data_IF_050665332913
#
_entry.id   IF_050665332913
#
_cell.length_a   1.000
_cell.length_b   1.000
_cell.length_c   1.000
_cell.angle_alpha   90.00
_cell.angle_beta   90.00
_cell.angle_gamma   90.00
#
_symmetry.space_group_name_H-M   'P 1'
#
loop_
_entity.id
_entity.type
_entity.pdbx_description
1 polymer ?
#
# COMPACT_ATOMS: atom_id res chain seq x y z
N UNK A 1 6.81 -34.90 11.70
CA UNK A 1 5.55 -33.69 10.70
C UNK A 1 6.31 -32.67 10.13
N UNK A 2 6.75 -32.73 8.76
CA UNK A 2 7.63 -31.31 8.30
C UNK A 2 6.37 -30.55 8.76
N UNK A 3 6.61 -29.40 9.54
CA UNK A 3 5.66 -27.72 9.29
C UNK A 3 5.73 -27.38 7.84
N UNK A 4 4.76 -27.31 7.20
CA UNK A 4 5.11 -26.57 5.80
C UNK A 4 5.06 -24.49 6.39
N UNK A 5 5.98 -24.31 5.89
CA UNK A 5 6.14 -23.07 6.67
C UNK A 5 5.78 -22.13 5.18
N UNK A 6 4.83 -21.63 5.29
CA UNK A 6 3.95 -20.92 4.43
C UNK A 6 4.87 -19.72 3.97
N UNK A 7 5.93 -19.36 4.73
CA UNK A 7 6.65 -18.39 4.23
C UNK A 7 7.37 -18.51 3.72
N UNK A 8 8.12 -20.21 3.19
CA UNK A 8 9.04 -20.39 2.23
C UNK A 8 8.00 -20.43 0.58
N UNK A 9 6.75 -20.22 1.05
CA UNK A 9 6.41 -19.51 -0.78
C UNK A 9 5.74 -18.25 -0.86
N UNK A 10 6.19 -17.73 -0.32
CA UNK A 10 6.40 -16.38 -0.22
C UNK A 10 6.78 -15.68 -1.50
N UNK A 11 6.36 -14.82 -2.63
CA UNK A 11 6.77 -13.98 -3.83
C UNK A 11 7.84 -13.20 -3.39
N UNK A 12 8.99 -13.74 -4.21
CA UNK A 12 10.09 -12.47 -4.03
C UNK A 12 9.77 -11.50 -5.13
N UNK A 13 9.83 -10.31 -4.37
CA UNK A 13 10.01 -8.96 -5.23
C UNK A 13 11.08 -8.36 -5.05
N UNK A 14 12.32 -8.48 -4.12
CA UNK A 14 13.76 -8.22 -4.50
C UNK A 14 14.11 -9.15 -4.14
N UNK A 15 15.28 -10.15 -4.90
CA UNK A 15 16.57 -11.52 -5.10
C UNK A 15 16.84 -11.26 -3.77
N UNK A 16 16.54 -12.24 -2.58
CA UNK A 16 17.08 -12.43 -1.37
C UNK A 16 16.74 -11.31 -0.22
N UNK A 17 15.58 -10.38 -0.41
CA UNK A 17 15.92 -8.99 0.53
C UNK A 17 14.69 -9.13 0.74
N UNK A 18 13.79 -9.07 -0.03
CA UNK A 18 11.96 -8.84 0.22
C UNK A 18 11.18 -9.52 -0.50
N UNK A 19 10.10 -9.90 0.47
CA UNK A 19 9.35 -11.02 0.03
C UNK A 19 8.00 -10.60 0.65
N UNK A 20 6.99 -11.34 -0.12
CA UNK A 20 5.61 -10.85 0.01
C UNK A 20 4.61 -12.57 0.08
N UNK A 21 3.57 -12.33 1.33
CA UNK A 21 2.70 -13.40 1.31
C UNK A 21 1.50 -13.16 1.68
N UNK A 22 0.28 -14.01 1.12
CA UNK A 22 -0.82 -13.86 1.65
C UNK A 22 -1.10 -14.86 2.78
N UNK A 23 -1.22 -14.64 4.30
CA UNK A 23 -1.09 -15.88 5.20
C UNK A 23 -2.22 -16.92 5.01
N UNK A 24 -2.20 -17.80 5.38
CA UNK A 24 -3.30 -18.82 5.56
C UNK A 24 -4.48 -18.80 6.86
N UNK A 25 -3.29 -18.27 7.82
CA UNK A 25 -4.02 -19.02 9.27
C UNK A 25 -3.24 -17.42 10.21
N UNK A 26 -3.96 -17.12 11.05
CA UNK A 26 -3.28 -16.37 12.05
C UNK A 26 -2.12 -16.09 13.08
N UNK A 27 -2.51 -17.82 13.27
CA UNK A 27 -0.89 -17.97 13.51
C UNK A 27 0.33 -18.47 13.26
N UNK A 28 0.58 -17.65 11.82
CA UNK A 28 1.60 -18.33 10.74
C UNK A 28 2.47 -17.84 11.31
N UNK A 29 2.89 -16.89 11.77
CA UNK A 29 3.88 -15.65 12.22
C UNK A 29 4.56 -16.47 13.26
N UNK A 30 4.08 -16.79 14.71
CA UNK A 30 4.67 -17.76 15.42
C UNK A 30 5.07 -18.85 15.34
N UNK A 31 4.66 -19.36 14.07
CA UNK A 31 5.19 -21.30 14.06
C UNK A 31 6.27 -21.03 12.51
N UNK A 32 6.60 -19.85 11.71
CA UNK A 32 7.46 -20.27 10.87
C UNK A 32 8.54 -19.83 11.15
N UNK A 33 9.60 -20.53 11.56
CA UNK A 33 11.16 -20.06 11.65
C UNK A 33 11.90 -18.73 10.49
N UNK A 34 11.31 -19.10 9.09
CA UNK A 34 11.42 -17.77 8.54
C UNK A 34 10.95 -16.63 8.87
N UNK A 35 9.22 -16.34 9.36
CA UNK A 35 9.46 -14.70 9.92
C UNK A 35 9.77 -14.87 11.07
N UNK A 36 10.34 -15.83 12.00
CA UNK A 36 11.05 -15.55 13.44
C UNK A 36 12.12 -14.99 12.79
N UNK A 37 13.18 -14.98 12.28
CA UNK A 37 14.59 -15.23 11.75
C UNK A 37 14.33 -13.53 10.66
N UNK A 38 13.20 -13.38 10.45
CA UNK A 38 12.88 -11.94 9.27
C UNK A 38 12.39 -10.85 10.32
N UNK A 39 12.34 -9.48 9.40
CA UNK A 39 11.58 -8.40 9.55
C UNK A 39 10.16 -9.12 8.49
N UNK A 40 9.28 -8.84 9.82
CA UNK A 40 7.91 -9.26 9.22
C UNK A 40 6.97 -7.83 9.74
N UNK A 41 6.15 -7.78 8.17
CA UNK A 41 4.75 -6.43 9.12
C UNK A 41 3.72 -6.69 8.07
N UNK A 42 2.64 -5.88 8.26
CA UNK A 42 1.11 -6.14 7.72
C UNK A 42 1.08 -5.15 7.34
N UNK A 43 -0.07 -4.54 6.49
CA UNK A 43 -0.69 -3.27 6.07
C UNK A 43 -2.20 -3.25 6.60
N UNK A 44 -2.46 -4.88 6.45
CA UNK A 44 -4.14 -4.59 6.90
C UNK A 44 -4.67 -3.52 7.86
N UNK A 45 -4.45 -3.70 8.79
CA UNK A 45 -4.66 -2.60 9.75
C UNK A 45 -4.27 -1.41 10.49
N UNK A 46 -3.18 -0.94 9.32
CA UNK A 46 -2.11 0.25 9.39
C UNK A 46 -2.83 1.20 8.21
N UNK A 47 -3.27 0.55 7.32
CA UNK A 47 -3.58 1.05 5.58
C UNK A 47 -4.53 0.69 5.23
N UNK A 48 -6.13 1.22 6.23
CA UNK A 48 -7.19 1.39 5.79
C UNK A 48 -7.66 2.04 5.01
N UNK A 49 -8.01 0.94 3.64
CA UNK A 49 -9.37 2.42 2.97
C UNK A 49 -10.52 2.27 3.54
N UNK A 50 -11.15 3.79 3.43
CA UNK A 50 -12.31 4.03 3.80
C UNK A 50 -13.64 3.63 3.10
N UNK A 51 -14.29 3.01 2.93
CA UNK A 51 -15.44 2.52 1.84
C UNK A 51 -16.57 3.79 1.79
N UNK A 52 -16.67 4.31 0.50
CA UNK A 52 -18.36 4.52 0.67
C UNK A 52 -19.37 3.95 0.18
N UNK A 53 -19.36 2.78 -0.46
CA UNK A 53 -20.27 1.95 -0.39
C UNK A 53 -19.66 0.04 -0.33
N UNK A 54 -19.63 -0.23 -1.42
CA UNK A 54 -18.54 -1.60 -1.81
C UNK A 54 -17.61 -1.85 -2.29
N UNK A 55 -16.86 -0.94 -2.57
CA UNK A 55 -15.94 -0.23 -2.83
C UNK A 55 -15.13 -1.11 -1.57
N UNK A 56 -13.63 -1.32 -2.06
CA UNK A 56 -12.67 -1.64 -0.73
C UNK A 56 -11.24 -1.34 -1.29
N UNK A 57 -10.75 -0.33 -2.62
CA UNK A 57 -9.65 -0.21 -2.77
C UNK A 57 -9.62 0.18 -4.43
N UNK A 58 -8.49 0.24 -5.11
CA UNK A 58 -7.15 0.52 -4.57
C UNK A 58 -7.14 1.54 -3.59
N UNK A 59 -6.03 1.76 -2.79
CA UNK A 59 -5.90 2.63 -1.85
C UNK A 59 -5.39 3.96 -2.50
N UNK A 60 -5.84 5.03 -1.49
CA UNK A 60 -5.49 6.36 -2.60
C UNK A 60 -3.90 6.86 -2.30
N UNK A 61 -3.41 7.41 -2.91
CA UNK A 61 -1.93 8.12 -2.55
C UNK A 61 -1.25 7.60 -1.73
N UNK A 62 -2.12 8.58 -0.90
CA UNK A 62 -1.40 9.31 0.45
C UNK A 62 -1.27 7.84 1.42
N UNK A 63 -1.62 6.94 1.46
CA UNK A 63 -1.49 5.37 1.86
C UNK A 63 -0.49 4.40 0.77
N UNK A 64 -0.77 4.58 -0.50
CA UNK A 64 0.47 3.72 -1.46
C UNK A 64 2.19 4.87 -0.67
N UNK A 65 2.35 6.46 -0.23
CA UNK A 65 3.43 6.99 -0.18
C UNK A 65 3.81 6.78 1.34
N UNK A 66 2.78 5.86 2.62
CA UNK A 66 3.20 5.98 3.28
C UNK A 66 3.91 4.35 3.39
N UNK A 67 3.16 3.43 2.71
CA UNK A 67 3.36 2.00 2.37
C UNK A 67 5.13 2.77 1.94
N UNK A 68 4.96 2.98 1.10
CA UNK A 68 6.49 2.98 0.23
C UNK A 68 7.49 3.59 1.35
N UNK A 69 7.37 4.11 2.35
CA UNK A 69 8.13 4.75 3.28
C UNK A 69 8.21 3.57 4.40
N UNK A 70 7.58 3.26 4.71
CA UNK A 70 7.42 1.99 6.00
C UNK A 70 8.30 0.74 4.85
N UNK A 71 8.33 0.68 3.77
CA UNK A 71 8.75 -0.76 3.19
C UNK A 71 10.43 -0.50 2.90
N UNK A 72 10.33 1.02 2.25
CA UNK A 72 11.92 1.46 2.36
C UNK A 72 13.24 1.40 3.56
N UNK A 73 11.91 1.73 4.76
CA UNK A 73 12.14 2.08 6.00
C UNK A 73 13.16 0.60 6.73
N UNK A 74 12.06 -0.58 6.20
CA UNK A 74 12.25 -2.19 6.85
C UNK A 74 13.45 -2.75 6.22
N UNK A 75 13.40 -2.14 4.47
CA UNK A 75 14.39 -2.59 3.69
C UNK A 75 15.89 -1.97 3.83
N UNK A 76 15.87 -1.05 4.27
CA UNK A 76 17.58 -0.16 5.33
C UNK A 76 18.11 -1.23 6.67
N UNK A 77 16.75 -1.18 7.21
CA UNK A 77 16.84 -1.98 8.77
C UNK A 77 17.48 -3.68 8.39
N UNK A 78 17.01 -4.04 7.72
CA UNK A 78 17.12 -5.61 6.94
C UNK A 78 18.41 -5.86 6.74
N UNK A 79 18.71 -4.82 5.94
CA UNK A 79 20.12 -4.84 5.17
C UNK A 79 21.09 -4.60 6.34
N UNK A 80 20.75 -3.50 7.29
CA UNK A 80 21.67 -3.31 8.74
C UNK A 80 21.56 -4.20 9.55
N UNK A 81 20.69 -5.14 9.82
CA UNK A 81 20.61 -6.33 10.47
C UNK A 81 20.89 -7.59 10.20
N UNK A 82 21.33 -7.77 8.49
CA UNK A 82 21.53 -8.85 8.02
C UNK A 82 20.00 -9.94 7.76
N UNK A 83 18.56 -9.03 7.85
CA UNK A 83 17.21 -10.16 8.11
C UNK A 83 16.97 -9.62 7.07
N UNK A 84 16.18 -10.79 6.26
CA UNK A 84 15.15 -10.23 4.83
C UNK A 84 13.56 -9.65 5.23
N UNK A 85 13.11 -9.05 4.61
CA UNK A 85 11.88 -8.43 4.80
C UNK A 85 10.74 -8.86 4.20
N UNK A 86 9.77 -9.39 5.28
CA UNK A 86 8.46 -9.84 5.36
C UNK A 86 7.43 -8.88 4.86
N UNK A 87 6.94 -8.68 3.74
CA UNK A 87 5.20 -8.21 4.05
C UNK A 87 4.31 -9.02 3.88
N UNK A 88 3.56 -9.23 5.09
CA UNK A 88 1.91 -10.46 4.75
C UNK A 88 0.82 -9.71 4.97
N UNK A 89 -0.20 -9.87 4.09
CA UNK A 89 -1.65 -10.00 4.61
C UNK A 89 -2.21 -10.78 4.30
N UNK A 90 -3.43 -10.56 4.62
CA UNK A 90 -4.72 -11.89 5.13
C UNK A 90 -4.82 -12.26 3.53
N UNK A 91 -5.57 -13.51 4.30
CA UNK A 91 -6.12 -14.41 2.69
C UNK A 91 -7.19 -14.08 1.73
N UNK A 92 -7.86 -12.64 2.08
CA UNK A 92 -8.70 -12.60 1.23
C UNK A 92 -8.76 -11.58 0.08
N UNK A 93 -9.24 -12.10 -0.66
CA UNK A 93 -9.09 -11.48 -2.44
C UNK A 93 -9.08 -9.85 -1.80
N UNK A 94 -9.61 -9.36 -1.51
CA UNK A 94 -9.63 -8.05 -1.27
C UNK A 94 -8.66 -7.45 -0.49
N UNK A 95 -7.88 -8.07 -0.03
CA UNK A 95 -6.21 -7.68 0.96
C UNK A 95 -5.31 -8.15 0.01
N UNK A 96 -5.57 -9.26 -0.46
CA UNK A 96 -4.21 -9.53 -1.69
C UNK A 96 -4.17 -8.71 -2.90
N UNK A 97 -5.26 -7.87 -3.48
CA UNK A 97 -5.58 -7.03 -4.34
C UNK A 97 -5.15 -6.01 -3.73
N UNK A 98 -5.21 -5.13 -2.87
CA UNK A 98 -4.58 -4.05 -2.26
C UNK A 98 -3.03 -3.87 -1.93
N UNK A 99 -2.65 -5.31 -1.13
CA UNK A 99 -1.22 -5.50 -0.88
C UNK A 99 -0.50 -5.72 -2.23
N UNK A 100 -0.96 -6.40 -3.53
CA UNK A 100 -0.38 -6.23 -4.78
C UNK A 100 -0.57 -5.20 -5.06
N UNK A 101 -1.43 -4.17 -5.36
CA UNK A 101 -1.34 -2.80 -5.94
C UNK A 101 -0.34 -1.89 -5.28
N UNK A 102 -0.19 -1.70 -3.85
CA UNK A 102 0.55 -1.39 -2.49
C UNK A 102 2.12 -1.96 -3.23
N UNK A 103 2.49 -2.91 -3.34
CA UNK A 103 3.96 -3.69 -4.11
C UNK A 103 4.20 -3.23 -5.33
N UNK A 104 3.21 -3.36 -5.74
CA UNK A 104 3.56 -3.11 -7.57
C UNK A 104 3.90 -1.33 -7.46
N UNK A 105 2.93 -0.77 -6.86
CA UNK A 105 3.07 0.95 -6.89
C UNK A 105 4.88 1.11 -6.18
N UNK A 106 4.99 0.49 -5.21
CA UNK A 106 6.26 0.37 -4.84
C UNK A 106 7.42 -0.05 -6.27
N UNK A 107 7.81 -1.07 -6.47
CA UNK A 107 8.16 -1.42 -7.51
C UNK A 107 8.58 -0.21 -8.87
N UNK A 108 7.41 0.36 -9.21
CA UNK A 108 7.06 1.41 -10.24
C UNK A 108 8.12 2.52 -9.84
N UNK A 109 7.06 2.93 -8.65
CA UNK A 109 7.80 4.78 -8.48
C UNK A 109 9.00 4.48 -7.64
N UNK A 110 9.36 3.51 -6.86
CA UNK A 110 10.68 3.71 -6.19
C UNK A 110 12.06 2.33 -6.45
N UNK A 111 11.69 1.65 -7.42
CA UNK A 111 12.60 0.70 -7.90
C UNK A 111 12.37 1.25 -9.31
N UNK A 112 11.45 2.09 -9.63
CA UNK A 112 11.95 2.18 -11.66
C UNK A 112 11.47 0.93 -12.85
N UNK A 113 10.58 -0.06 -12.09
CA UNK A 113 10.24 -0.95 -13.13
C UNK A 113 8.81 -0.66 -13.79
N UNK A 114 9.17 -1.18 -15.02
CA UNK A 114 7.65 -0.91 -15.84
C UNK A 114 6.58 -2.04 -15.23
N UNK A 115 5.52 -1.55 -15.21
CA UNK A 115 4.16 -2.08 -14.93
C UNK A 115 4.13 -3.49 -14.87
N UNK A 116 4.27 -3.76 -16.10
CA UNK A 116 4.33 -4.81 -16.61
C UNK A 116 5.57 -6.23 -15.43
N UNK A 117 6.80 -5.74 -15.80
CA UNK A 117 7.88 -6.38 -14.31
C UNK A 117 7.32 -6.38 -13.28
N UNK A 118 6.70 -5.44 -12.97
CA UNK A 118 6.64 -4.92 -11.61
C UNK A 118 5.21 -5.74 -11.19
N UNK A 119 4.65 -6.27 -11.65
CA UNK A 119 3.47 -7.23 -11.94
C UNK A 119 3.44 -8.93 -11.61
N UNK A 120 4.76 -8.95 -12.31
CA UNK A 120 4.75 -10.37 -13.10
C UNK A 120 5.04 -11.51 -11.61
N UNK A 121 5.73 -10.99 -10.76
CA UNK A 121 5.87 -11.44 -9.15
C UNK A 121 4.41 -11.78 -8.51
N UNK A 122 3.83 -10.38 -8.72
CA UNK A 122 2.20 -10.40 -8.11
C UNK A 122 1.19 -11.36 -8.34
N UNK A 123 1.44 -12.21 -9.52
CA UNK A 123 0.55 -12.93 -9.89
C UNK A 123 0.68 -14.17 -9.09
N UNK A 124 1.97 -14.41 -8.26
CA UNK A 124 1.76 -15.56 -6.77
C UNK A 124 0.86 -14.98 -5.87
N UNK A 125 0.34 -14.20 -5.87
CA UNK A 125 -0.65 -14.08 -4.88
C UNK A 125 -1.99 -14.11 -5.24
N UNK A 126 -2.05 -13.96 -6.36
CA UNK A 126 -3.96 -14.40 -6.66
C UNK A 126 -4.59 -15.42 -5.55
N UNK A 127 -5.85 -15.73 -5.69
CA UNK A 127 -6.84 -14.69 -6.59
C UNK A 127 -6.89 -13.02 -6.22
N UNK A 128 -6.92 -12.12 -7.41
CA UNK A 128 -7.84 -10.40 -6.70
C UNK A 128 -9.16 -10.75 -7.05
N UNK A 129 -9.62 -10.05 -5.94
CA UNK A 129 -10.83 -9.45 -6.85
C UNK A 129 -10.38 -8.36 -7.32
N UNK A 130 -11.18 -8.05 -8.49
CA UNK A 130 -11.26 -6.48 -9.16
C UNK A 130 -11.81 -5.77 -8.47
N UNK A 131 -11.19 -4.57 -8.70
CA UNK A 131 -11.52 -3.23 -7.93
C UNK A 131 -13.31 -2.45 -8.67
N UNK A 132 -14.18 -2.31 -7.71
CA UNK A 132 -15.45 -1.79 -8.66
C UNK A 132 -15.87 -0.51 -8.19
N UNK A 133 -16.59 0.53 -8.84
CA UNK A 133 -16.45 1.45 -8.34
C UNK A 133 -17.66 2.00 -6.96
N UNK A 134 -17.84 3.11 -6.70
CA UNK A 134 -18.37 3.48 -5.54
C UNK A 134 -19.91 3.61 -5.84
N UNK A 135 -20.20 3.15 -6.68
CA UNK A 135 -22.27 3.32 -6.91
C UNK A 135 -22.78 2.28 -6.13
N UNK A 136 -24.02 2.51 -5.80
CA UNK A 136 -25.02 1.43 -4.73
C UNK A 136 -26.00 0.98 -6.18
N UNK A 137 -25.19 -0.67 -6.18
CA UNK A 137 -25.80 -1.30 -6.84
C UNK A 137 -24.75 -2.71 -7.27
N UNK A 138 -24.97 -3.05 -8.65
CA UNK A 138 -23.68 -3.64 -8.85
C UNK A 138 -22.75 -2.82 -10.22
N UNK A 139 -21.77 -3.15 -9.95
CA UNK A 139 -20.69 -2.57 -10.64
C UNK A 139 -20.70 -2.30 -12.36
N UNK A 140 -20.47 -1.25 -13.22
CA UNK A 140 -20.59 -1.33 -14.77
C UNK A 140 -19.13 -1.17 -15.16
N UNK A 141 -18.20 -1.45 -14.52
CA UNK A 141 -17.11 -2.06 -14.78
C UNK A 141 -15.75 -2.13 -13.54
N UNK A 142 -15.14 -3.06 -14.04
CA UNK A 142 -14.40 -3.27 -12.76
C UNK A 142 -12.68 -3.40 -13.70
N UNK A 143 -11.73 -2.61 -12.27
CA UNK A 143 -10.15 -2.57 -13.07
C UNK A 143 -9.54 -3.54 -11.93
N UNK A 144 -8.84 -4.70 -12.74
CA UNK A 144 -7.32 -5.20 -12.00
C UNK A 144 -6.08 -4.79 -11.77
N UNK A 145 -5.76 -5.15 -10.95
CA UNK A 145 -4.42 -4.88 -10.35
C UNK A 145 -3.53 -4.51 -11.29
N UNK A 146 -3.19 -4.55 -12.36
CA UNK A 146 -2.59 -4.57 -13.92
C UNK A 146 -2.31 -2.94 -14.23
N UNK A 147 -4.28 -3.26 -14.33
CA UNK A 147 -4.82 -1.81 -14.26
C UNK A 147 -4.55 -0.49 -14.10
N UNK A 148 -4.32 -0.73 -12.14
CA UNK A 148 -3.87 0.47 -11.38
C UNK A 148 -2.67 0.35 -11.88
N UNK A 149 -2.25 -0.38 -12.17
CA UNK A 149 0.20 -0.23 -12.32
C UNK A 149 0.55 0.31 -13.55
N UNK A 150 -0.31 0.02 -14.62
CA UNK A 150 -0.31 0.68 -15.97
C UNK A 150 -0.41 2.21 -15.53
N UNK A 151 -1.54 2.37 -15.01
CA UNK A 151 -2.34 3.82 -14.36
C UNK A 151 -1.38 4.83 -13.62
N UNK A 152 -0.46 3.64 -12.97
CA UNK A 152 0.38 4.51 -11.85
C UNK A 152 2.37 5.14 -12.43
N UNK A 153 2.53 3.89 -13.48
CA UNK A 153 3.43 4.30 -14.65
C UNK A 153 3.45 4.80 -15.06
N UNK A 154 2.31 5.31 -16.19
CA UNK A 154 1.64 6.00 -17.12
C UNK A 154 1.62 7.54 -16.40
N UNK A 155 1.73 7.64 -15.46
CA UNK A 155 1.17 9.25 -14.59
C UNK A 155 2.78 9.45 -14.28
N UNK A 156 3.82 8.55 -13.87
CA UNK A 156 4.75 8.73 -13.75
C UNK A 156 5.80 9.32 -14.81
N UNK A 157 5.54 8.08 -16.13
CA UNK A 157 6.46 8.93 -17.20
C UNK A 157 5.84 10.49 -17.63
N UNK A 158 4.55 10.56 -17.45
CA UNK A 158 4.20 12.11 -17.98
C UNK A 158 4.39 13.16 -16.83
N UNK A 159 4.70 12.85 -15.90
CA UNK A 159 5.03 14.01 -14.75
C UNK A 159 4.13 14.09 -13.55
N UNK A 160 2.97 13.59 -13.68
CA UNK A 160 1.58 13.63 -12.96
C UNK A 160 2.18 13.11 -11.05
N UNK A 161 2.99 12.25 -11.69
CA UNK A 161 4.17 11.58 -10.15
C UNK A 161 5.58 12.18 -10.48
N UNK A 162 5.88 12.90 -9.61
CA UNK A 162 6.92 13.30 -9.44
C UNK A 162 7.76 11.77 -8.84
N UNK A 163 8.35 11.12 -9.51
CA UNK A 163 9.66 10.14 -9.30
C UNK A 163 10.83 10.61 -9.38
N UNK A 164 11.31 11.72 -9.82
CA UNK A 164 12.94 11.72 -10.58
C UNK A 164 13.94 11.62 -9.41
N UNK A 165 15.15 11.30 -9.87
CA UNK A 165 16.01 11.18 -8.90
C UNK A 165 15.68 9.92 -7.63
N UNK A 166 14.95 8.98 -8.25
CA UNK A 166 14.57 7.82 -7.10
C UNK A 166 14.14 8.01 -6.00
N UNK A 167 13.22 9.56 -6.11
CA UNK A 167 12.23 9.99 -4.86
C UNK A 167 11.02 10.27 -5.17
N UNK A 168 10.27 9.72 -4.69
CA UNK A 168 9.02 10.36 -4.91
C UNK A 168 8.62 11.55 -4.26
N UNK A 169 8.48 12.62 -4.72
CA UNK A 169 8.25 13.88 -4.17
C UNK A 169 6.73 13.96 -4.22
N UNK A 170 6.23 13.48 -2.73
CA UNK A 170 4.84 13.63 -3.02
C UNK A 170 4.95 14.29 -1.08
N UNK A 171 4.23 15.48 -1.02
CA UNK A 171 3.63 16.29 0.10
C UNK A 171 2.83 15.49 0.39
N UNK A 172 3.05 14.68 1.57
CA UNK A 172 1.68 14.00 2.24
C UNK A 172 1.05 14.33 3.25
N UNK A 173 1.80 15.83 3.57
CA UNK A 173 1.16 16.23 4.49
C UNK A 173 -0.32 17.46 4.15
N UNK A 174 -0.08 17.93 3.20
CA UNK A 174 -0.58 18.76 2.33
C UNK A 174 -1.81 17.61 1.84
N UNK A 175 -1.49 16.65 0.82
CA UNK A 175 -2.26 15.26 0.80
C UNK A 175 -3.40 15.61 2.14
N UNK A 176 -3.22 14.08 2.63
CA UNK A 176 -3.55 14.63 4.11
C UNK A 176 -4.79 15.59 4.84
N UNK A 177 -3.92 16.64 4.62
CA UNK A 177 -4.84 17.95 4.92
C UNK A 177 -5.66 18.12 4.28
N UNK A 178 -6.04 17.97 3.15
CA UNK A 178 -6.77 18.31 1.96
C UNK A 178 -8.18 17.23 1.48
N UNK A 179 -7.63 16.03 2.12
CA UNK A 179 -8.49 14.90 1.72
C UNK A 179 -9.23 15.22 2.89
N UNK A 180 -9.31 15.31 4.03
CA UNK A 180 -10.59 15.67 5.34
C UNK A 180 -11.28 16.05 4.72
N UNK A 181 -12.94 15.83 4.46
CA UNK A 181 -14.01 16.84 4.51
C UNK A 181 -14.17 17.58 5.70
N UNK A 182 -13.85 18.55 4.79
CA UNK A 182 -14.25 20.18 6.13
C UNK A 182 -12.88 19.78 7.56
N UNK A 183 -11.40 20.57 7.11
CA UNK A 183 -11.56 21.08 8.66
C UNK A 183 -12.59 21.63 8.76
N UNK A 184 -13.06 21.48 9.79
CA UNK A 184 -14.43 22.04 10.29
C UNK A 184 -13.99 23.69 10.35
N UNK A 185 -15.43 23.92 9.47
CA UNK A 185 -15.14 25.92 9.68
C UNK A 185 -14.89 26.33 11.45
N UNK A 186 -14.55 27.25 12.08
CA UNK A 186 -14.27 27.55 13.14
C UNK A 186 -15.49 27.29 13.61
N UNK A 187 -15.78 27.24 14.97
CA UNK A 187 -17.38 26.72 15.63
C UNK A 187 -18.05 28.49 15.72
N UNK A 188 -17.04 29.25 15.82
CA UNK A 188 -17.64 30.49 16.06
C UNK A 188 -16.34 31.77 15.11
N UNK A 189 -17.01 32.47 14.13
CA UNK A 189 -16.03 33.72 13.59
C UNK A 189 -15.14 34.76 15.17
N UNK A 190 -14.13 34.99 14.67
CA UNK A 190 -13.08 35.56 15.39
C UNK A 190 -14.26 36.83 16.39
N UNK A 191 -14.26 36.76 17.87
CA UNK A 191 -15.37 37.32 18.32
C UNK A 191 -14.16 39.03 18.41
N UNK A 192 -14.56 39.86 17.14
CA UNK A 192 -13.89 41.32 17.24
C UNK A 192 -14.26 42.09 18.73
N UNK A 193 -13.85 41.81 19.69
CA UNK A 193 -14.06 42.89 20.74
C UNK A 193 -13.95 44.28 19.88
N UNK A 194 -15.16 44.91 20.38
CA UNK A 194 -14.90 46.69 19.72
C UNK A 194 -13.99 47.70 20.79
N UNK A 195 -13.62 48.33 19.79
CA UNK A 195 -12.50 49.04 19.80
C UNK A 195 -12.96 49.86 21.20
N UNK A 196 -12.22 50.00 22.44
CA UNK A 196 -12.48 50.68 23.65
C UNK A 196 -12.88 52.01 23.52
N UNK A 197 -14.23 52.25 24.03
CA UNK A 197 -14.77 54.15 23.46
C UNK A 197 -13.96 54.89 24.60
N UNK A 198 -13.29 55.74 24.39
CA UNK A 198 -12.62 56.81 25.16
C UNK A 198 -13.75 57.25 26.17
#
# INVERSE_FOLDING_TARGET
>A
MQVNDEFAQAVEIIPGRFYAIAVKRPDSLSRSPIACSSLCYCIDHDLLYEPFYADFGPLNLGRTYRFCQITARLLKEGEQRGKRVYLYCGNAPQQRANAAVLLGAFQVLLLGRGADEAYAPLAGLKPFMPFRDASCGAPCFNLQVEDCLRGLSKAASVGFLDVSSGSWRFDIDEYEHFEQPLSKPPKYPPQTHPPPKG
#
